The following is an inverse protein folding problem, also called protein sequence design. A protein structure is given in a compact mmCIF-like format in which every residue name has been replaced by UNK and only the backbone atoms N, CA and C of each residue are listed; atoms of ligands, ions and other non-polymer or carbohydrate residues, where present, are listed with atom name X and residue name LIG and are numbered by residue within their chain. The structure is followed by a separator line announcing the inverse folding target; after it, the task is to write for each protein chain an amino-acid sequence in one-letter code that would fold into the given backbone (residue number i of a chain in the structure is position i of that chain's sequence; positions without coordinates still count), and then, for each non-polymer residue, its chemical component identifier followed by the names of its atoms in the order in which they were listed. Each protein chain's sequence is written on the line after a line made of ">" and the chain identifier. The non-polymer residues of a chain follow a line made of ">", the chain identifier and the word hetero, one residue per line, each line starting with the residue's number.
data_IF_784674971680
#
_entry.id   IF_784674971680
#
_cell.length_a   1.000
_cell.length_b   1.000
_cell.length_c   1.000
_cell.angle_alpha   90.00
_cell.angle_beta   90.00
_cell.angle_gamma   90.00
#
_symmetry.space_group_name_H-M   'P 1'
#
loop_
_entity.id
_entity.type
_entity.pdbx_description
1 polymer ?
#
# COMPACT_ATOMS: atom_id res chain seq x y z
N UNK A 1 22.07 -0.55 -20.68
CA UNK A 1 22.19 1.38 -20.68
C UNK A 1 20.17 1.23 -21.08
N UNK A 2 19.56 1.67 -20.57
CA UNK A 2 17.81 2.12 -20.44
C UNK A 2 17.81 3.07 -21.55
N UNK A 3 16.92 1.99 -22.44
CA UNK A 3 16.27 3.15 -23.79
C UNK A 3 14.94 3.66 -23.22
N UNK A 4 14.56 4.95 -23.78
CA UNK A 4 13.73 5.73 -23.29
C UNK A 4 12.96 6.30 -24.71
N UNK A 5 11.91 6.08 -24.56
CA UNK A 5 10.68 6.92 -25.82
C UNK A 5 9.97 7.79 -25.23
N UNK A 6 9.82 8.96 -26.30
CA UNK A 6 9.26 10.50 -26.17
C UNK A 6 7.93 9.73 -26.61
N UNK A 7 6.41 10.63 -25.61
CA UNK A 7 4.99 10.70 -26.19
C UNK A 7 5.11 12.03 -25.86
N UNK A 8 4.61 12.97 -26.61
CA UNK A 8 3.57 13.83 -26.86
C UNK A 8 2.46 13.67 -26.06
N UNK A 9 1.99 14.59 -24.93
CA UNK A 9 0.74 14.51 -24.00
C UNK A 9 0.24 15.76 -24.59
N UNK A 10 -1.21 15.82 -24.41
CA UNK A 10 -2.10 17.12 -24.41
C UNK A 10 -2.99 16.48 -23.23
N UNK A 11 -2.78 17.41 -22.13
CA UNK A 11 -3.45 17.85 -21.12
C UNK A 11 -4.65 19.21 -21.15
N UNK A 12 -5.61 19.47 -20.56
CA UNK A 12 -6.16 20.60 -20.61
C UNK A 12 -5.16 21.36 -19.49
N UNK A 13 -5.79 22.75 -19.79
CA UNK A 13 -4.90 23.28 -18.47
C UNK A 13 -5.19 23.89 -17.56
N UNK A 14 -6.82 23.00 -17.01
CA UNK A 14 -7.12 22.97 -15.53
C UNK A 14 -6.29 22.22 -15.01
N UNK A 15 -6.18 20.12 -15.90
CA UNK A 15 -5.80 19.72 -15.32
C UNK A 15 -4.11 19.54 -15.10
N UNK A 16 -3.73 20.84 -15.81
CA UNK A 16 -1.92 20.71 -16.06
C UNK A 16 -1.89 21.82 -14.58
N UNK A 17 -2.49 22.77 -14.25
CA UNK A 17 -2.59 23.59 -12.95
C UNK A 17 -2.87 22.80 -12.40
N UNK A 18 -4.26 21.89 -12.09
CA UNK A 18 -3.99 20.87 -10.38
C UNK A 18 -2.51 20.02 -10.30
N UNK A 19 -1.85 19.44 -11.33
CA UNK A 19 -0.85 18.73 -11.35
C UNK A 19 0.17 19.35 -10.63
N UNK A 20 0.51 20.70 -11.30
CA UNK A 20 1.45 21.69 -10.91
C UNK A 20 1.15 21.96 -9.13
N UNK A 21 0.04 22.38 -8.72
CA UNK A 21 -0.55 22.38 -7.50
C UNK A 21 0.21 21.49 -6.45
N UNK A 22 -0.10 19.93 -6.84
CA UNK A 22 0.27 19.19 -6.28
C UNK A 22 1.67 18.69 -5.97
N UNK A 23 2.41 18.94 -7.29
CA UNK A 23 3.67 18.77 -6.97
C UNK A 23 4.27 19.84 -6.46
N UNK A 24 4.54 20.83 -6.59
CA UNK A 24 5.16 21.83 -5.45
C UNK A 24 4.44 21.59 -3.83
N UNK A 25 2.78 21.22 -3.57
CA UNK A 25 2.70 20.86 -2.61
C UNK A 25 3.48 19.83 -1.99
N UNK A 26 3.40 18.83 -2.61
CA UNK A 26 4.69 18.17 -2.03
C UNK A 26 5.85 18.25 -2.07
N UNK A 27 6.86 19.03 -2.70
CA UNK A 27 7.87 19.78 -2.34
C UNK A 27 8.29 20.57 -1.48
N UNK A 28 7.14 21.15 -1.17
CA UNK A 28 6.94 22.20 -0.05
C UNK A 28 6.89 21.27 1.98
N UNK A 29 6.64 20.01 1.26
CA UNK A 29 6.07 19.38 2.59
C UNK A 29 7.31 18.51 2.83
N UNK A 30 7.88 17.99 1.48
CA UNK A 30 9.59 17.15 1.97
C UNK A 30 10.24 17.75 2.16
N UNK A 31 10.38 19.29 1.64
CA UNK A 31 11.49 19.97 2.22
C UNK A 31 11.13 20.66 4.01
N UNK A 32 10.01 20.67 4.27
CA UNK A 32 10.13 21.42 5.30
C UNK A 32 10.15 19.78 6.58
N UNK A 33 9.62 18.81 6.01
CA UNK A 33 9.02 17.26 6.92
C UNK A 33 10.95 16.56 7.04
N UNK A 34 11.26 16.42 5.64
CA UNK A 34 11.88 15.48 5.67
C UNK A 34 13.51 15.85 5.30
N UNK A 35 13.79 17.09 5.06
CA UNK A 35 14.94 18.47 4.63
C UNK A 35 15.48 17.86 3.18
N UNK A 36 14.28 17.13 2.27
CA UNK A 36 14.80 16.40 1.24
C UNK A 36 14.64 17.20 -0.28
N UNK A 37 15.70 18.09 -0.45
CA UNK A 37 15.86 19.02 -1.62
C UNK A 37 15.69 18.28 -3.14
N UNK A 38 15.65 16.73 -3.35
CA UNK A 38 15.33 16.63 -4.42
C UNK A 38 14.34 17.14 -5.31
N UNK A 39 14.53 17.94 -6.27
CA UNK A 39 14.09 18.30 -7.66
C UNK A 39 12.86 17.53 -7.70
N UNK A 40 11.34 17.75 -7.91
CA UNK A 40 10.17 17.20 -8.39
C UNK A 40 9.88 17.72 -9.16
N UNK A 41 9.64 17.40 -10.61
CA UNK A 41 9.08 17.78 -11.32
C UNK A 41 7.72 17.21 -12.16
N UNK A 42 6.90 18.01 -12.71
CA UNK A 42 5.62 17.67 -13.58
C UNK A 42 5.68 16.45 -14.21
N UNK A 43 6.72 16.56 -14.75
CA UNK A 43 7.13 14.54 -16.29
C UNK A 43 7.57 13.72 -14.89
N UNK A 44 8.36 14.00 -13.76
CA UNK A 44 8.31 12.58 -12.87
C UNK A 44 7.19 12.63 -12.33
N UNK A 45 6.26 13.20 -12.18
CA UNK A 45 4.90 13.09 -11.55
C UNK A 45 4.00 12.34 -12.48
N UNK A 46 3.71 12.74 -13.68
CA UNK A 46 3.69 12.23 -15.15
C UNK A 46 4.26 10.92 -15.10
N UNK A 47 5.12 10.52 -15.48
CA UNK A 47 5.72 9.18 -15.52
C UNK A 47 5.58 8.25 -14.14
N UNK A 48 5.59 8.69 -13.18
CA UNK A 48 5.42 7.93 -11.82
C UNK A 48 3.82 7.36 -11.82
N UNK A 49 3.30 7.57 -11.88
CA UNK A 49 1.22 7.91 -12.18
C UNK A 49 1.39 6.94 -13.64
N UNK A 50 1.92 7.22 -14.38
CA UNK A 50 1.91 6.06 -15.90
C UNK A 50 2.65 4.83 -15.22
N UNK A 51 3.69 4.86 -14.27
CA UNK A 51 4.25 3.61 -14.21
C UNK A 51 3.50 2.63 -13.13
N UNK A 52 2.88 3.71 -12.18
CA UNK A 52 1.94 3.12 -11.21
C UNK A 52 0.86 2.59 -11.91
N UNK A 53 0.12 3.36 -12.65
CA UNK A 53 -1.04 2.60 -13.10
C UNK A 53 -0.49 1.22 -14.06
N UNK A 54 0.60 1.47 -15.06
CA UNK A 54 0.90 0.27 -15.73
C UNK A 54 1.19 -1.28 -14.54
N UNK A 55 1.83 -0.68 -13.45
CA UNK A 55 2.20 -1.61 -12.38
C UNK A 55 0.56 -2.49 -11.66
N UNK A 56 0.11 -1.17 -11.62
CA UNK A 56 -1.75 -1.68 -10.94
C UNK A 56 -2.40 -2.67 -12.40
N UNK A 57 -2.22 -2.42 -13.30
CA UNK A 57 -2.64 -3.54 -14.28
C UNK A 57 -2.39 -4.53 -14.52
N UNK A 58 -1.04 -4.39 -14.54
CA UNK A 58 0.18 -5.80 -14.68
C UNK A 58 -0.31 -6.58 -13.08
N UNK A 59 -0.73 -5.82 -11.74
CA UNK A 59 -1.08 -6.56 -10.66
C UNK A 59 -2.82 -7.19 -10.73
N UNK A 60 -3.75 -6.33 -11.93
CA UNK A 60 -5.10 -6.40 -12.04
C UNK A 60 -4.67 -7.99 -12.63
N UNK A 61 -3.89 -8.41 -13.62
CA UNK A 61 -3.74 -9.42 -14.64
C UNK A 61 -3.06 -10.29 -13.53
N UNK A 62 -2.45 -10.09 -12.48
CA UNK A 62 -1.70 -11.03 -11.46
C UNK A 62 -3.15 -11.29 -10.50
N UNK A 63 -4.51 -10.29 -10.44
CA UNK A 63 -5.62 -11.33 -10.25
C UNK A 63 -6.42 -12.17 -10.97
N UNK A 64 -6.03 -12.25 -12.38
CA UNK A 64 -6.48 -12.98 -13.14
C UNK A 64 -6.40 -14.16 -12.54
N UNK A 65 -5.55 -14.97 -11.26
CA UNK A 65 -5.40 -16.10 -10.37
C UNK A 65 -6.81 -15.84 -9.48
N UNK A 66 -7.77 -14.99 -9.55
CA UNK A 66 -9.00 -15.05 -9.10
C UNK A 66 -9.71 -16.14 -9.34
N UNK A 67 -9.64 -17.01 -10.41
CA UNK A 67 -10.50 -17.78 -11.26
C UNK A 67 -10.53 -18.88 -9.83
N UNK A 68 -9.31 -19.39 -9.34
CA UNK A 68 -9.14 -19.86 -8.44
C UNK A 68 -9.21 -19.46 -6.88
N UNK A 69 -10.29 -18.99 -6.57
CA UNK A 69 -10.97 -18.59 -4.94
C UNK A 69 -9.83 -19.22 -3.84
N UNK A 70 -9.32 -20.52 -4.22
CA UNK A 70 -8.07 -21.19 -3.66
C UNK A 70 -8.68 -22.00 -2.75
N UNK A 71 -8.00 -23.08 -2.01
CA UNK A 71 -8.39 -23.31 -0.85
C UNK A 71 -8.66 -22.41 0.01
N UNK A 72 -9.28 -22.70 1.48
CA UNK A 72 -9.81 -21.38 2.58
C UNK A 72 -7.93 -21.03 3.17
N UNK A 73 -7.31 -21.73 3.23
CA UNK A 73 -6.01 -21.63 3.36
C UNK A 73 -4.90 -20.84 2.85
N UNK A 74 -5.01 -20.66 1.55
CA UNK A 74 -4.37 -20.04 0.85
C UNK A 74 -3.46 -18.01 0.99
N UNK A 75 -4.42 -17.85 1.74
CA UNK A 75 -4.18 -16.33 1.96
C UNK A 75 -4.08 -16.11 3.57
N UNK A 76 -2.64 -15.89 3.66
CA UNK A 76 -1.75 -15.10 4.50
C UNK A 76 -1.80 -13.64 5.30
N UNK A 77 -1.14 -13.24 6.25
CA UNK A 77 -0.67 -11.89 5.92
C UNK A 77 0.34 -11.50 6.66
N UNK A 78 1.09 -10.78 6.50
CA UNK A 78 1.86 -10.06 6.96
C UNK A 78 1.92 -9.15 8.89
N UNK A 79 0.88 -8.83 9.28
CA UNK A 79 0.59 -8.42 10.30
C UNK A 79 1.45 -8.00 10.72
N UNK A 80 2.18 -8.94 11.79
CA UNK A 80 3.38 -8.84 12.66
C UNK A 80 4.35 -8.30 11.96
N UNK A 81 5.37 -8.08 10.72
CA UNK A 81 6.11 -8.34 10.03
C UNK A 81 5.92 -6.45 9.63
N UNK A 82 4.71 -5.72 9.09
CA UNK A 82 4.39 -4.42 9.10
C UNK A 82 4.17 -3.82 10.40
N UNK A 83 3.25 -4.32 11.26
CA UNK A 83 3.75 -4.03 13.34
C UNK A 83 5.15 -3.72 13.58
N UNK A 84 6.25 -4.64 13.00
CA UNK A 84 7.35 -4.19 13.38
C UNK A 84 8.11 -3.23 12.96
N UNK A 85 7.84 -3.34 11.81
CA UNK A 85 8.65 -2.13 10.52
C UNK A 85 7.88 -1.02 11.29
N UNK A 86 6.67 -0.59 11.49
CA UNK A 86 6.68 0.73 11.93
C UNK A 86 6.19 0.26 13.51
N UNK A 87 6.35 -0.05 14.40
CA UNK A 87 7.20 0.37 15.88
C UNK A 87 5.51 -0.40 16.83
N UNK A 88 4.92 -0.66 16.20
CA UNK A 88 3.13 -1.04 16.94
C UNK A 88 3.36 -2.29 17.64
N UNK A 89 3.32 -2.12 19.07
CA UNK A 89 3.13 -3.71 19.78
C UNK A 89 2.07 -4.40 19.69
N UNK A 90 2.29 -5.71 19.83
CA UNK A 90 1.09 -6.08 20.18
C UNK A 90 -0.08 -6.14 21.60
N UNK A 91 0.66 -5.19 22.36
CA UNK A 91 -0.04 -4.32 24.03
C UNK A 91 -1.17 -3.28 23.01
N UNK A 92 -0.09 -2.78 22.12
CA UNK A 92 -0.93 -1.27 21.79
C UNK A 92 -2.20 -1.77 20.77
N UNK A 93 -2.05 -2.41 19.83
CA UNK A 93 -2.77 -3.25 18.99
C UNK A 93 -3.90 -3.72 19.87
N UNK A 94 -3.70 -4.35 21.07
CA UNK A 94 -4.71 -5.31 21.65
C UNK A 94 -5.45 -4.15 22.65
N UNK A 95 -4.97 -3.03 22.40
CA UNK A 95 -5.83 -1.83 23.16
C UNK A 95 -6.64 -1.19 22.14
N UNK A 96 -5.67 -0.68 20.79
CA UNK A 96 -6.59 -0.29 19.99
C UNK A 96 -7.66 -0.72 19.32
N UNK A 97 -7.63 -2.41 19.01
CA UNK A 97 -8.48 -3.22 18.95
C UNK A 97 -10.08 -3.83 19.71
N UNK A 98 -9.45 -3.64 21.18
CA UNK A 98 -9.90 -4.38 21.77
C UNK A 98 -10.32 -5.51 21.70
N UNK A 99 -9.18 -6.35 20.86
CA UNK A 99 -9.17 -7.85 21.20
C UNK A 99 -7.83 -8.70 21.94
N UNK A 100 -8.45 -9.40 22.58
CA UNK A 100 -7.12 -9.56 23.57
C UNK A 100 -6.26 -10.04 22.79
N UNK A 101 -4.99 -9.83 23.29
CA UNK A 101 -3.84 -10.69 23.01
C UNK A 101 -3.53 -12.03 22.70
N UNK A 102 -4.24 -12.59 23.20
CA UNK A 102 -4.60 -13.94 23.15
C UNK A 102 -4.98 -14.94 21.79
N UNK A 103 -5.90 -13.78 21.33
CA UNK A 103 -6.47 -14.12 19.94
C UNK A 103 -5.97 -13.56 18.94
N UNK A 104 -5.21 -11.79 19.63
CA UNK A 104 -4.29 -11.56 18.23
C UNK A 104 -3.00 -12.36 17.83
N UNK A 105 -2.22 -13.53 18.80
CA UNK A 105 -1.02 -13.93 18.81
C UNK A 105 -1.09 -15.14 17.34
N UNK A 106 -2.32 -15.82 17.42
CA UNK A 106 -2.52 -16.69 16.09
C UNK A 106 -2.75 -16.35 15.10
N UNK A 107 -3.91 -14.94 15.19
CA UNK A 107 -3.71 -14.26 14.13
C UNK A 107 -2.74 -13.89 13.11
N UNK A 108 -2.16 -13.05 14.10
CA UNK A 108 -0.10 -12.51 13.68
C UNK A 108 0.22 -13.70 12.80
N UNK A 109 0.58 -14.89 13.12
CA UNK A 109 1.41 -15.99 13.07
C UNK A 109 0.75 -16.91 12.18
N UNK A 110 -0.59 -16.13 11.40
CA UNK A 110 -0.91 -17.08 10.12
C UNK A 110 -1.66 -18.56 10.91
N UNK A 111 -2.10 -18.95 11.88
CA UNK A 111 -2.61 -20.18 12.54
C UNK A 111 -3.95 -20.20 12.27
N UNK A 112 -4.35 -18.86 12.86
CA UNK A 112 -5.98 -18.62 12.68
C UNK A 112 -6.35 -17.20 11.58
N UNK A 113 -7.09 -17.81 10.40
CA UNK A 113 -7.86 -16.66 9.92
C UNK A 113 -8.82 -15.76 10.91
N UNK A 114 -8.75 -14.64 10.92
CA UNK A 114 -9.77 -13.37 11.94
C UNK A 114 -10.79 -13.56 11.03
N UNK A 115 -11.91 -13.37 11.64
CA UNK A 115 -13.24 -12.79 11.27
C UNK A 115 -12.88 -11.62 10.78
N UNK A 116 -14.15 -11.52 9.51
CA UNK A 116 -13.47 -9.83 8.80
C UNK A 116 -14.03 -8.91 10.21
N UNK A 117 -14.46 -8.89 11.07
CA UNK A 117 -14.75 -7.79 11.87
C UNK A 117 -13.57 -7.79 12.44
N UNK A 118 -12.90 -8.98 13.28
CA UNK A 118 -11.17 -8.48 13.52
C UNK A 118 -10.18 -8.30 12.89
N UNK A 119 -10.42 -8.55 11.55
CA UNK A 119 -9.41 -8.28 10.64
C UNK A 119 -10.00 -6.62 10.40
N UNK A 120 -10.95 -6.23 10.23
CA UNK A 120 -10.69 -4.84 10.05
C UNK A 120 -10.59 -3.82 10.73
N UNK A 121 -10.74 -4.03 12.24
CA UNK A 121 -10.71 -3.59 13.49
C UNK A 121 -8.94 -3.61 13.82
N UNK A 122 -8.22 -4.50 13.54
CA UNK A 122 -6.64 -4.71 12.49
C UNK A 122 -6.42 -3.84 12.24
N UNK A 123 -6.90 -3.79 10.77
CA UNK A 123 -6.49 -3.22 9.33
C UNK A 123 -6.57 -1.40 10.00
N UNK A 124 -7.63 -0.90 10.32
CA UNK A 124 -7.61 0.35 10.60
C UNK A 124 -6.94 0.57 12.01
N UNK A 125 -6.91 -0.20 12.71
CA UNK A 125 -6.22 -0.09 13.82
C UNK A 125 -4.17 0.18 13.46
N UNK A 126 -4.00 -0.03 12.75
CA UNK A 126 -2.67 0.04 11.48
C UNK A 126 -2.67 1.17 10.68
N UNK A 127 -3.72 2.17 10.71
CA UNK A 127 -3.60 2.95 9.36
C UNK A 127 -4.30 2.08 8.36
N UNK A 128 -4.82 1.47 8.10
CA UNK A 128 -5.60 1.24 6.53
C UNK A 128 -4.36 1.40 5.75
N UNK A 129 -3.27 -0.03 5.68
CA UNK A 129 -2.24 -0.12 5.07
C UNK A 129 -2.54 -0.36 3.49
N UNK A 130 -2.14 -0.27 2.21
CA UNK A 130 -2.34 -0.94 1.41
C UNK A 130 -2.71 -2.40 1.73
N UNK A 131 -3.90 -3.21 0.90
CA UNK A 131 -3.91 -4.59 1.15
C UNK A 131 -3.15 -5.60 1.08
N UNK A 132 -2.67 -5.07 0.18
CA UNK A 132 -1.11 -6.35 -0.79
C UNK A 132 0.23 -5.89 0.31
N UNK A 133 0.63 -4.72 0.91
CA UNK A 133 1.39 -5.05 1.99
C UNK A 133 1.18 -5.76 3.48
N UNK A 134 -0.17 -6.50 3.17
CA UNK A 134 -0.41 -7.14 4.92
C UNK A 134 -1.29 -7.89 4.49
N UNK A 135 -1.60 -8.90 3.52
CA UNK A 135 -1.79 -10.41 2.95
C UNK A 135 -0.87 -10.33 1.57
N UNK A 136 -0.57 -11.94 1.43
CA UNK A 136 -0.04 -12.05 0.58
C UNK A 136 -0.49 -13.61 0.36
N UNK A 137 0.01 -14.39 -0.82
CA UNK A 137 -1.16 -15.84 -1.29
C UNK A 137 0.15 -16.72 -0.77
N UNK A 138 -0.24 -17.47 -0.38
CA UNK A 138 0.91 -18.71 -0.94
C UNK A 138 0.85 -19.56 -1.88
N UNK A 139 2.79 -18.68 -2.82
CA UNK A 139 2.71 -19.69 -3.82
C UNK A 139 3.03 -21.18 -3.36
N UNK A 140 2.13 -22.52 -4.42
CA UNK A 140 2.76 -23.34 -4.62
C UNK A 140 4.02 -23.71 -4.79
#
# INVERSE_FOLDING_TARGET
>A
MQEFSEVKLYLSKDVLKEIDTIVNYKKLKDILYLDDHTPRSIEEFITGCVCHYIKAIKHLYDLSGLDDLGRPYRLQNRIKEYMDKNGVSQAMLAERTGILASNLSPIMKNKNQPSLDYFFRVWIALECPPLNKILYRLEE
#
